data_IF_616702439559
#
_entry.id   IF_616702439559
#
_cell.length_a   1.000
_cell.length_b   1.000
_cell.length_c   1.000
_cell.angle_alpha   90.00
_cell.angle_beta   90.00
_cell.angle_gamma   90.00
#
_symmetry.space_group_name_H-M   'P 1'
#
loop_
_entity.id
_entity.type
_entity.pdbx_description
1 polymer ?
#
# COMPACT_ATOMS: atom_id res chain seq x y z
N UNK A 1 -2.17 -3.82 24.33
CA UNK A 1 -2.47 -3.63 22.67
C UNK A 1 -1.47 -5.13 21.99
N UNK A 2 -1.82 -5.68 21.42
CA UNK A 2 -1.65 -7.19 21.08
C UNK A 2 -1.50 -7.28 19.38
N UNK A 3 0.46 -7.87 19.25
CA UNK A 3 0.85 -8.67 18.43
C UNK A 3 0.45 -9.41 17.71
N UNK A 4 -0.07 -9.67 16.22
CA UNK A 4 -1.13 -10.78 15.54
C UNK A 4 0.16 -11.40 14.88
N UNK A 5 -0.29 -12.56 15.02
CA UNK A 5 0.68 -13.81 14.19
C UNK A 5 0.05 -14.58 13.36
N UNK A 6 0.03 -14.37 11.96
CA UNK A 6 -0.33 -15.33 10.95
C UNK A 6 0.81 -16.45 10.27
N UNK A 7 0.25 -17.37 10.85
CA UNK A 7 1.61 -18.89 10.57
C UNK A 7 0.89 -19.69 9.51
N UNK A 8 1.05 -19.31 8.28
CA UNK A 8 1.08 -20.42 7.14
C UNK A 8 -0.90 -20.29 6.98
N UNK A 9 -1.43 -19.46 7.06
CA UNK A 9 -2.94 -19.40 7.34
C UNK A 9 -3.01 -19.71 5.92
N UNK A 10 -4.33 -20.15 5.74
CA UNK A 10 -4.88 -20.50 4.34
C UNK A 10 -6.19 -20.50 4.21
N UNK A 11 -6.98 -20.10 3.43
CA UNK A 11 -8.75 -19.77 3.27
C UNK A 11 -9.18 -20.86 2.09
N UNK A 12 -10.08 -21.68 1.66
CA UNK A 12 -10.27 -22.41 0.90
C UNK A 12 -11.64 -22.83 1.06
N UNK A 13 -12.65 -22.58 0.34
CA UNK A 13 -13.93 -22.49 0.12
C UNK A 13 -14.34 -24.06 -0.43
N UNK A 14 -15.70 -24.69 -0.21
CA UNK A 14 -16.07 -25.52 -0.33
C UNK A 14 -16.40 -25.87 -2.07
N UNK A 15 -16.22 -24.44 -2.79
CA UNK A 15 -15.77 -24.76 -4.33
C UNK A 15 -15.16 -24.98 -5.19
N UNK A 16 -13.66 -25.37 -3.89
CA UNK A 16 -12.40 -25.58 -4.28
C UNK A 16 -11.40 -24.09 -4.57
N UNK A 17 -12.17 -23.41 -4.77
CA UNK A 17 -11.43 -21.80 -4.74
C UNK A 17 -10.83 -21.64 -3.34
N UNK A 18 -9.31 -21.05 -3.37
CA UNK A 18 -8.48 -20.51 -2.72
C UNK A 18 -8.43 -19.09 -2.26
N UNK A 19 -8.79 -18.30 -1.52
CA UNK A 19 -8.66 -17.00 -1.38
C UNK A 19 -7.69 -16.34 -0.96
N UNK A 20 -7.34 -17.41 0.17
CA UNK A 20 -5.93 -16.93 1.03
C UNK A 20 -5.09 -18.24 0.86
N UNK A 21 -3.66 -17.85 0.39
CA UNK A 21 -3.10 -19.81 0.67
C UNK A 21 -1.49 -19.33 1.13
N UNK A 22 -1.13 -19.92 2.06
CA UNK A 22 0.21 -20.01 2.86
C UNK A 22 0.57 -18.73 3.79
N UNK A 23 -0.58 -18.04 4.20
CA UNK A 23 0.36 -16.25 4.22
C UNK A 23 0.93 -16.66 6.01
N UNK A 24 1.71 -16.02 5.65
CA UNK A 24 2.24 -15.84 6.93
C UNK A 24 3.00 -14.29 7.41
N UNK A 25 2.84 -13.59 8.31
CA UNK A 25 2.93 -12.09 8.84
C UNK A 25 2.62 -12.42 10.16
N UNK A 26 3.62 -11.66 10.87
CA UNK A 26 4.13 -11.02 11.84
C UNK A 26 3.94 -9.56 11.70
N UNK A 27 2.61 -8.93 12.67
CA UNK A 27 2.12 -7.58 13.25
C UNK A 27 2.64 -7.25 14.37
N UNK A 28 3.69 -6.36 14.52
CA UNK A 28 4.10 -5.60 16.07
C UNK A 28 3.14 -5.15 16.66
N UNK A 29 3.14 -5.36 18.30
CA UNK A 29 2.41 -4.24 18.84
C UNK A 29 2.58 -2.78 18.42
N UNK A 30 1.10 -1.80 18.63
CA UNK A 30 1.32 -1.11 17.95
C UNK A 30 1.65 -0.48 16.71
N UNK A 31 1.84 -1.56 15.74
CA UNK A 31 1.97 -1.32 14.47
C UNK A 31 0.98 -1.13 13.31
N UNK A 32 0.75 -0.49 12.66
CA UNK A 32 0.15 -0.02 11.22
C UNK A 32 0.47 -0.35 10.25
N UNK A 33 0.18 -1.75 9.68
CA UNK A 33 -0.19 -2.74 8.65
C UNK A 33 -1.46 -2.51 7.58
N UNK A 34 -1.04 -2.34 6.53
CA UNK A 34 -1.95 -2.30 5.54
C UNK A 34 -1.77 -3.84 4.05
N UNK A 35 -2.93 -3.89 4.21
CA UNK A 35 -3.22 -5.09 2.77
C UNK A 35 -3.50 -4.41 1.66
N UNK A 36 -3.06 -4.51 0.42
CA UNK A 36 -3.29 -3.60 -0.34
C UNK A 36 -3.22 -4.77 -1.48
N UNK A 37 -3.77 -4.54 -2.57
CA UNK A 37 -3.83 -5.44 -3.59
C UNK A 37 -5.06 -5.56 -4.71
N UNK A 38 -5.32 -6.04 -6.00
CA UNK A 38 -6.22 -5.92 -7.16
C UNK A 38 -7.35 -6.22 -6.04
N UNK A 39 -8.68 -6.16 -6.85
CA UNK A 39 -10.54 -6.73 -6.12
C UNK A 39 -9.90 -7.84 -6.32
N UNK A 40 -10.99 -8.91 -5.20
CA UNK A 40 -10.57 -10.47 -5.09
C UNK A 40 -9.42 -11.55 -4.48
N UNK A 41 -7.86 -10.12 -4.24
CA UNK A 41 -6.67 -11.02 -4.08
C UNK A 41 -7.10 -11.55 -2.74
N UNK A 42 -7.92 -11.59 -1.86
CA UNK A 42 -8.01 -12.05 -0.50
C UNK A 42 -7.59 -11.12 0.64
N UNK A 43 -7.53 -9.78 0.95
CA UNK A 43 -7.54 -9.18 1.48
C UNK A 43 -8.39 -8.56 2.57
N UNK A 44 -9.84 -8.77 2.09
CA UNK A 44 -11.25 -8.47 3.18
C UNK A 44 -11.13 -9.88 3.63
N UNK A 45 -10.84 -10.89 2.90
CA UNK A 45 -10.96 -12.37 3.67
C UNK A 45 -10.25 -12.61 4.73
N UNK A 46 -8.71 -12.09 4.32
CA UNK A 46 -7.62 -12.10 5.78
C UNK A 46 -8.61 -10.88 6.91
N UNK A 47 -8.67 -10.06 6.36
CA UNK A 47 -9.29 -9.31 7.50
C UNK A 47 -10.39 -9.69 8.64
N UNK A 48 -11.38 -10.99 7.89
CA UNK A 48 -12.13 -11.24 8.02
C UNK A 48 -12.01 -12.39 9.18
N UNK A 49 -10.85 -13.42 8.38
CA UNK A 49 -10.08 -14.50 9.39
C UNK A 49 -9.64 -13.58 10.86
N UNK A 50 -8.95 -12.74 10.50
CA UNK A 50 -8.55 -12.16 12.01
C UNK A 50 -9.86 -11.06 13.24
N UNK A 51 -10.93 -11.51 12.24
CA UNK A 51 -11.89 -10.73 13.16
C UNK A 51 -12.65 -11.79 13.49
N UNK A 52 -12.48 -13.41 13.09
CA UNK A 52 -13.36 -14.38 13.29
C UNK A 52 -14.94 -14.57 12.09
N UNK A 53 -15.07 -12.88 11.39
CA UNK A 53 -16.28 -13.65 11.01
C UNK A 53 -16.07 -14.44 10.01
N UNK A 54 -14.42 -15.15 9.01
CA UNK A 54 -14.57 -16.43 8.51
C UNK A 54 -13.25 -16.80 9.20
N UNK A 55 -13.89 -18.22 8.69
CA UNK A 55 -13.37 -19.71 9.61
C UNK A 55 -11.48 -19.58 8.79
N UNK A 56 -10.63 -20.26 9.34
CA UNK A 56 -9.33 -20.66 9.20
C UNK A 56 -9.56 -22.24 8.35
N UNK A 57 -8.84 -22.29 7.33
CA UNK A 57 -8.83 -23.81 6.78
C UNK A 57 -7.73 -24.73 7.57
N UNK A 58 -6.66 -24.02 7.19
CA UNK A 58 -5.59 -24.27 8.30
C UNK A 58 -4.46 -23.33 7.90
N UNK A 59 -3.06 -23.64 8.94
CA UNK A 59 -2.42 -22.45 9.48
C UNK A 59 -3.10 -22.28 10.81
N UNK A 60 -2.72 -21.61 11.66
CA UNK A 60 -2.47 -20.87 12.96
C UNK A 60 -2.48 -19.13 12.93
N UNK A 61 -3.63 -18.33 13.54
CA UNK A 61 -3.66 -17.11 13.60
C UNK A 61 -3.71 -17.25 15.19
N UNK A 62 -2.67 -16.16 15.85
CA UNK A 62 -2.55 -15.25 17.53
C UNK A 62 -2.97 -14.65 17.35
N UNK A 63 -3.44 -13.58 18.49
CA UNK A 63 -3.66 -12.58 18.63
C UNK A 63 -2.83 -12.65 20.46
N UNK A 64 -1.98 -11.43 20.36
CA UNK A 64 -1.69 -11.40 21.68
C UNK A 64 -0.84 -12.52 22.72
N UNK A 65 -0.01 -13.26 21.71
CA UNK A 65 0.23 -15.17 22.28
C UNK A 65 -0.91 -16.26 21.89
N UNK A 66 -2.20 -15.52 22.44
CA UNK A 66 -3.25 -16.75 22.25
C UNK A 66 -3.61 -17.03 20.89
N UNK A 67 -3.64 -18.38 20.50
CA UNK A 67 -4.27 -18.97 19.68
C UNK A 67 -6.10 -18.91 19.48
N UNK A 68 -6.42 -18.03 18.59
CA UNK A 68 -7.46 -17.54 18.21
C UNK A 68 -8.82 -18.09 16.91
N UNK A 69 -7.48 -19.35 16.79
CA UNK A 69 -8.65 -19.51 15.41
C UNK A 69 -10.24 -19.72 15.41
N UNK A 70 -10.37 -20.76 16.91
CA UNK A 70 -11.59 -21.07 17.16
C UNK A 70 -12.55 -20.39 18.25
N UNK A 71 -12.04 -19.09 18.74
CA UNK A 71 -12.36 -17.73 18.94
C UNK A 71 -13.87 -17.20 18.40
N UNK A 72 -14.85 -17.16 19.05
CA UNK A 72 -15.67 -16.03 18.08
C UNK A 72 -15.37 -14.71 17.98
N UNK A 73 -15.85 -14.10 17.15
CA UNK A 73 -15.30 -12.67 17.29
C UNK A 73 -15.01 -11.64 18.29
N UNK A 74 -16.25 -12.17 19.15
CA UNK A 74 -17.11 -11.08 20.55
C UNK A 74 -15.34 -11.26 21.36
N UNK A 75 -14.91 -12.64 21.48
CA UNK A 75 -14.27 -13.18 22.63
C UNK A 75 -12.74 -12.79 21.91
N UNK A 76 -12.77 -12.33 20.96
CA UNK A 76 -10.89 -12.27 20.26
C UNK A 76 -10.48 -10.29 20.63
N UNK A 77 -11.17 -9.66 21.68
CA UNK A 77 -10.92 -8.85 21.97
C UNK A 77 -10.80 -7.49 20.58
N UNK A 78 -10.75 -7.85 19.69
CA UNK A 78 -10.90 -6.76 18.84
C UNK A 78 -11.94 -5.34 18.23
N UNK A 79 -11.98 -4.82 17.62
CA UNK A 79 -12.43 -3.93 16.61
C UNK A 79 -12.84 -3.47 15.35
N UNK A 80 -14.05 -3.47 14.65
CA UNK A 80 -13.78 -3.64 13.26
C UNK A 80 -14.64 -2.19 12.66
N UNK A 81 -13.89 -1.69 11.95
CA UNK A 81 -14.75 -0.39 10.84
C UNK A 81 -15.48 -1.05 9.65
N UNK A 82 -16.26 -1.07 8.78
CA UNK A 82 -16.64 -1.65 8.07
C UNK A 82 -16.66 -0.29 7.38
N UNK A 83 -16.28 -0.83 5.87
CA UNK A 83 -16.49 -0.10 4.44
C UNK A 83 -17.77 0.98 4.64
N UNK A 84 -19.30 0.00 5.29
CA UNK A 84 -20.25 0.46 4.84
C UNK A 84 -20.62 1.87 6.37
N UNK A 85 -19.48 1.75 7.10
CA UNK A 85 -19.60 2.38 8.54
C UNK A 85 -20.49 1.41 9.25
N UNK A 86 -21.56 0.88 8.89
CA UNK A 86 -22.59 -0.10 10.00
C UNK A 86 -23.35 0.81 10.84
N UNK A 87 -23.25 2.05 10.69
CA UNK A 87 -24.10 2.87 12.06
C UNK A 87 -25.51 2.22 12.34
N UNK A 88 -26.07 2.51 13.22
CA UNK A 88 -27.17 2.25 13.43
C UNK A 88 -28.43 3.52 13.64
N UNK A 89 -29.26 3.50 12.19
CA UNK A 89 -29.88 4.91 12.01
C UNK A 89 -30.70 5.65 12.81
N UNK A 90 -31.12 4.26 13.92
CA UNK A 90 -31.95 5.32 14.20
C UNK A 90 -31.47 5.63 15.64
N UNK A 91 -30.27 5.07 16.07
CA UNK A 91 -29.38 5.87 17.25
C UNK A 91 -28.99 7.22 16.79
N UNK A 92 -28.49 7.78 17.91
CA UNK A 92 -27.67 9.03 18.05
C UNK A 92 -26.68 8.84 17.84
N UNK A 93 -25.72 9.66 17.82
CA UNK A 93 -24.01 9.82 17.84
C UNK A 93 -23.56 9.45 19.18
N UNK A 94 -24.02 9.66 20.44
CA UNK A 94 -24.05 9.20 21.36
C UNK A 94 -24.48 7.64 21.81
N UNK A 95 -25.53 7.27 21.76
CA UNK A 95 -26.09 5.84 21.39
C UNK A 95 -24.77 4.64 20.55
N UNK A 96 -24.45 5.75 19.49
CA UNK A 96 -23.73 4.48 18.20
C UNK A 96 -22.47 4.28 19.54
N UNK A 97 -21.99 5.04 19.63
CA UNK A 97 -20.58 5.22 20.42
C UNK A 97 -20.91 4.45 21.95
N UNK A 98 -21.55 4.69 22.31
CA UNK A 98 -22.24 4.03 23.52
C UNK A 98 -22.80 2.34 23.59
N UNK A 99 -23.10 2.25 22.64
CA UNK A 99 -23.78 1.11 22.32
C UNK A 99 -22.97 -0.38 22.48
N UNK A 100 -21.28 -0.38 22.27
CA UNK A 100 -20.25 -1.73 22.65
C UNK A 100 -20.36 -1.58 24.00
N UNK A 101 -20.50 -0.52 24.71
CA UNK A 101 -20.41 -0.54 26.45
C UNK A 101 -21.46 -1.20 26.78
N UNK A 102 -22.69 -0.63 26.61
CA UNK A 102 -23.94 -0.93 27.25
C UNK A 102 -24.43 -2.88 26.82
N UNK A 103 -23.51 -2.80 25.67
CA UNK A 103 -23.93 -4.89 25.50
C UNK A 103 -22.89 -4.80 26.34
N UNK A 104 -21.66 -5.00 27.30
CA UNK A 104 -20.69 -4.76 27.99
C UNK A 104 -21.57 -4.82 29.21
N UNK A 105 -22.52 -4.30 29.51
CA UNK A 105 -23.04 -3.90 30.97
C UNK A 105 -22.29 -3.07 31.77
N UNK A 106 -21.17 -2.30 30.82
CA UNK A 106 -20.75 -1.29 31.67
C UNK A 106 -21.59 -0.26 32.42
N UNK A 107 -21.07 0.49 33.52
CA UNK A 107 -22.15 1.77 34.30
C UNK A 107 -22.26 2.75 33.34
N UNK A 108 -23.39 3.20 33.56
CA UNK A 108 -23.90 4.57 33.00
C UNK A 108 -23.33 5.92 33.21
N UNK A 109 -22.50 5.87 34.25
CA UNK A 109 -22.07 6.74 34.33
C UNK A 109 -20.20 6.22 33.77
N UNK A 110 -19.83 5.38 33.78
CA UNK A 110 -18.34 5.21 33.42
C UNK A 110 -18.70 5.05 31.48
N UNK A 111 -19.74 4.62 30.86
CA UNK A 111 -20.54 4.70 29.59
C UNK A 111 -20.61 6.60 29.20
N UNK A 112 -20.50 7.16 29.99
CA UNK A 112 -20.69 8.91 29.98
C UNK A 112 -19.40 9.29 29.70
N UNK A 113 -18.76 9.07 30.36
CA UNK A 113 -17.35 9.27 30.56
C UNK A 113 -16.76 8.78 29.52
N UNK A 114 -16.53 7.32 29.11
CA UNK A 114 -15.85 7.03 27.40
C UNK A 114 -16.62 7.40 26.39
N UNK A 115 -17.39 7.96 26.75
CA UNK A 115 -18.26 8.23 24.97
C UNK A 115 -17.94 9.83 25.35
N UNK A 116 -17.76 10.86 26.09
CA UNK A 116 -17.72 12.15 25.98
C UNK A 116 -15.92 12.07 25.73
N UNK A 117 -15.32 11.34 26.33
CA UNK A 117 -13.54 11.25 25.76
C UNK A 117 -13.71 11.00 24.29
N UNK A 118 -14.04 9.72 24.16
CA UNK A 118 -14.24 9.63 22.29
C UNK A 118 -14.46 10.59 21.60
N UNK A 119 -15.90 11.35 21.92
CA UNK A 119 -16.15 12.11 21.03
C UNK A 119 -14.87 13.40 20.98
N UNK A 120 -14.34 13.75 22.32
CA UNK A 120 -13.34 15.24 22.38
C UNK A 120 -12.05 14.45 21.28
N UNK A 121 -11.94 13.01 21.27
CA UNK A 121 -10.79 12.56 20.78
C UNK A 121 -10.59 13.00 19.09
N UNK A 122 -12.49 12.90 18.92
CA UNK A 122 -12.55 12.67 17.08
C UNK A 122 -13.37 13.89 16.69
N UNK A 123 -13.72 14.88 17.74
CA UNK A 123 -14.00 16.54 17.03
C UNK A 123 -15.52 15.88 17.19
N UNK A 124 -16.45 15.23 17.68
CA UNK A 124 -18.04 14.95 17.43
C UNK A 124 -18.59 15.38 18.46
N UNK A 125 -18.24 15.80 19.70
CA UNK A 125 -18.87 16.39 21.23
C UNK A 125 -20.07 17.50 21.06
N UNK A 126 -20.45 18.54 20.03
CA UNK A 126 -21.52 19.31 19.36
C UNK A 126 -22.32 18.41 18.57
N UNK A 127 -21.90 16.98 17.53
CA UNK A 127 -22.45 16.05 16.92
C UNK A 127 -23.25 15.50 17.82
N UNK A 128 -22.83 14.77 19.42
CA UNK A 128 -23.27 13.82 20.15
C UNK A 128 -25.20 13.64 20.61
N UNK A 129 -25.97 14.50 20.10
CA UNK A 129 -26.98 14.49 19.54
C UNK A 129 -27.59 13.76 18.76
N UNK A 130 -26.92 14.25 17.60
CA UNK A 130 -27.31 14.12 15.80
C UNK A 130 -27.63 12.79 15.57
N UNK A 131 -28.31 12.53 14.33
CA UNK A 131 -28.51 11.05 13.85
C UNK A 131 -27.78 10.76 12.93
N UNK A 132 -26.81 9.70 11.97
CA UNK A 132 -26.18 9.74 10.95
C UNK A 132 -26.69 9.99 9.77
N UNK A 133 -28.34 9.99 9.43
CA UNK A 133 -28.67 11.03 8.43
C UNK A 133 -28.19 12.29 8.54
N UNK A 134 -28.20 12.80 9.51
CA UNK A 134 -27.66 14.29 9.64
C UNK A 134 -26.09 14.67 9.57
N UNK A 135 -25.39 13.81 9.31
CA UNK A 135 -23.66 13.69 9.26
C UNK A 135 -23.56 13.70 8.15
N UNK A 136 -22.53 14.02 7.79
CA UNK A 136 -21.57 14.33 6.73
C UNK A 136 -21.05 12.95 6.31
N UNK A 137 -20.28 12.45 5.38
CA UNK A 137 -19.40 11.13 5.10
C UNK A 137 -18.57 10.95 6.21
N UNK A 138 -17.50 12.27 6.44
CA UNK A 138 -16.52 11.64 7.22
C UNK A 138 -16.75 12.02 8.75
N UNK A 139 -18.15 12.35 8.67
CA UNK A 139 -18.74 12.89 10.23
C UNK A 139 -19.28 11.58 10.86
N UNK A 140 -19.84 10.72 9.57
CA UNK A 140 -19.96 9.13 9.72
C UNK A 140 -19.17 7.85 10.20
N UNK A 141 -17.90 7.95 9.69
CA UNK A 141 -16.70 7.39 10.21
C UNK A 141 -16.14 7.52 10.89
N UNK A 142 -16.38 9.16 11.38
CA UNK A 142 -15.68 9.19 12.75
C UNK A 142 -16.54 8.58 13.96
N UNK A 143 -17.94 8.77 13.81
CA UNK A 143 -18.98 7.88 14.77
C UNK A 143 -18.18 6.21 14.73
N UNK A 144 -18.06 5.79 13.09
CA UNK A 144 -18.08 4.39 13.29
C UNK A 144 -16.13 4.27 13.86
N UNK A 145 -15.53 4.70 13.90
CA UNK A 145 -14.20 4.96 14.32
C UNK A 145 -14.52 5.11 16.34
N UNK A 146 -15.32 6.36 16.40
CA UNK A 146 -15.72 5.86 18.22
C UNK A 146 -16.60 5.04 18.81
N UNK A 147 -17.16 4.48 17.65
CA UNK A 147 -17.78 2.97 18.40
C UNK A 147 -16.70 2.15 18.52
N UNK A 148 -15.78 1.96 17.67
CA UNK A 148 -14.51 0.95 17.50
C UNK A 148 -13.52 1.07 18.72
N UNK A 149 -13.49 2.81 19.03
CA UNK A 149 -12.67 2.92 19.97
C UNK A 149 -12.94 2.95 21.36
N UNK A 150 -13.77 3.30 21.92
CA UNK A 150 -14.71 3.32 22.92
C UNK A 150 -14.17 1.59 23.85
N UNK A 151 -14.24 0.78 23.36
CA UNK A 151 -13.74 -0.40 24.20
C UNK A 151 -12.66 -0.81 24.34
N UNK A 152 -11.21 0.40 24.34
CA UNK A 152 -9.87 0.15 24.16
C UNK A 152 -9.41 -1.68 23.49
N UNK A 153 -9.72 -1.30 22.34
CA UNK A 153 -9.46 -3.12 21.91
C UNK A 153 -8.24 -3.27 21.84
N UNK A 154 -7.95 -4.50 21.89
CA UNK A 154 -6.05 -5.16 21.51
C UNK A 154 -5.63 -4.54 19.92
N UNK A 155 -6.95 -4.79 19.57
CA UNK A 155 -6.70 -4.30 17.70
C UNK A 155 -7.53 -4.04 17.36
N UNK A 156 -7.13 -3.07 15.84
CA UNK A 156 -8.16 -2.60 14.86
C UNK A 156 -8.01 -2.86 13.75
N UNK A 157 -9.32 -3.37 13.09
CA UNK A 157 -9.51 -3.62 11.77
C UNK A 157 -10.28 -2.65 11.14
N UNK A 158 -9.90 -1.97 9.72
CA UNK A 158 -10.50 -1.19 8.79
C UNK A 158 -10.35 -1.85 7.70
N UNK A 159 -12.00 -2.44 7.26
CA UNK A 159 -11.94 -3.13 5.87
C UNK A 159 -12.47 -1.57 4.85
N UNK A 160 -11.49 -0.70 3.74
CA UNK A 160 -11.64 -0.24 3.27
C UNK A 160 -12.66 1.25 3.60
N UNK A 161 -12.29 1.96 4.95
CA UNK A 161 -12.81 2.63 5.77
C UNK A 161 -12.76 4.31 4.47
N UNK A 162 -12.23 4.39 3.77
CA UNK A 162 -12.14 5.49 3.11
C UNK A 162 -12.37 5.25 1.50
N UNK A 163 -13.21 4.56 1.19
CA UNK A 163 -13.80 4.31 -0.46
C UNK A 163 -15.41 4.99 -0.44
N UNK A 164 -16.10 5.21 0.23
CA UNK A 164 -16.99 6.10 0.13
C UNK A 164 -17.27 7.43 0.06
N UNK A 165 -15.94 7.73 0.34
CA UNK A 165 -15.70 9.40 0.24
C UNK A 165 -15.43 10.22 -0.95
N UNK A 166 -15.63 11.34 -1.03
CA UNK A 166 -14.99 12.11 -2.31
C UNK A 166 -13.84 11.99 -2.14
N UNK A 167 -12.62 12.44 -2.98
CA UNK A 167 -11.07 13.06 -2.96
C UNK A 167 -10.66 13.83 -1.83
N UNK A 168 -11.49 14.95 -1.68
CA UNK A 168 -10.63 15.84 -0.95
C UNK A 168 -11.31 15.38 0.21
N UNK A 169 -12.03 15.19 0.87
CA UNK A 169 -12.57 14.24 2.04
C UNK A 169 -11.50 13.22 2.59
N UNK A 170 -11.47 12.08 1.31
CA UNK A 170 -10.50 11.25 1.39
C UNK A 170 -8.94 11.61 2.15
N UNK A 171 -8.69 12.72 1.33
CA UNK A 171 -7.26 12.97 1.83
C UNK A 171 -7.25 13.79 3.26
N UNK A 172 -8.37 14.36 3.71
CA UNK A 172 -8.22 14.66 4.92
C UNK A 172 -8.60 13.91 6.18
N UNK A 173 -9.82 12.29 5.65
CA UNK A 173 -9.76 11.86 6.46
C UNK A 173 -8.43 10.70 7.02
N UNK A 174 -7.47 10.55 5.49
CA UNK A 174 -6.08 9.96 6.18
C UNK A 174 -4.96 10.61 6.85
N UNK A 175 -5.42 12.04 6.92
CA UNK A 175 -4.60 12.57 8.14
C UNK A 175 -5.17 12.74 9.55
N UNK A 176 -6.53 11.92 9.59
CA UNK A 176 -6.81 12.33 11.01
C UNK A 176 -6.68 10.82 11.08
N UNK A 177 -6.71 9.79 10.40
CA UNK A 177 -6.78 8.23 10.72
C UNK A 177 -4.89 8.15 11.04
N UNK A 178 -4.21 8.85 10.39
CA UNK A 178 -2.45 8.67 10.53
C UNK A 178 -2.52 9.30 12.10
N UNK A 179 -3.07 10.08 12.34
CA UNK A 179 -3.10 10.75 13.62
C UNK A 179 -3.42 10.49 15.11
N UNK A 180 -4.80 9.39 14.60
CA UNK A 180 -5.55 8.95 15.86
C UNK A 180 -4.71 7.79 16.02
N UNK A 181 -4.50 6.62 15.15
CA UNK A 181 -3.27 5.29 15.18
C UNK A 181 -2.29 6.00 16.39
N UNK A 182 -1.28 7.02 16.13
CA UNK A 182 -0.42 7.63 16.08
C UNK A 182 -0.34 8.02 17.84
N UNK A 183 -1.90 8.34 18.18
CA UNK A 183 -2.25 8.59 19.98
C UNK A 183 -2.77 7.60 20.49
N UNK A 184 -3.48 6.54 19.62
CA UNK A 184 -3.48 5.30 20.17
C UNK A 184 -2.70 4.59 20.35
N UNK A 185 -1.53 4.40 19.66
CA UNK A 185 -0.57 3.44 19.41
C UNK A 185 -1.28 1.64 19.19
N UNK A 186 -2.42 1.88 19.18
CA UNK A 186 -2.98 0.27 19.06
C UNK A 186 -2.39 -0.37 17.09
N UNK A 187 -2.37 -1.68 17.78
CA UNK A 187 -2.01 -2.58 16.28
C UNK A 187 -3.00 -2.53 15.37
N UNK A 188 -2.78 -1.78 14.25
CA UNK A 188 -4.15 -1.79 13.10
C UNK A 188 -4.04 -2.39 12.10
N UNK A 189 -4.75 -3.29 11.45
CA UNK A 189 -4.64 -4.11 10.17
C UNK A 189 -5.78 -3.32 9.19
N UNK A 190 -5.09 -2.51 8.24
CA UNK A 190 -6.29 -1.73 7.54
C UNK A 190 -5.91 -2.19 6.16
N UNK A 191 -7.20 -2.67 5.23
CA UNK A 191 -7.58 -2.87 4.14
C UNK A 191 -7.94 -1.92 3.41
N UNK A 192 -7.16 -1.76 2.02
CA UNK A 192 -7.45 -0.58 0.92
C UNK A 192 -7.09 -1.31 -0.54
N UNK A 193 -7.58 -0.48 -1.35
CA UNK A 193 -7.30 -0.74 -2.97
C UNK A 193 -6.68 0.24 -3.65
N UNK A 194 -6.38 1.42 -2.90
CA UNK A 194 -5.77 2.74 -2.72
C UNK A 194 -4.24 2.57 -2.81
N UNK A 195 -3.68 2.61 -3.60
CA UNK A 195 -2.09 3.01 -3.19
C UNK A 195 -1.84 3.99 -2.70
N UNK A 196 -2.42 5.14 -2.74
CA UNK A 196 -1.82 6.33 -1.92
C UNK A 196 -2.28 6.31 -0.37
N UNK A 197 -3.33 5.51 -0.27
CA UNK A 197 -3.54 5.04 1.61
C UNK A 197 -2.34 3.56 2.04
N UNK A 198 -2.00 3.15 1.23
CA UNK A 198 -0.98 2.38 1.16
C UNK A 198 0.47 3.05 1.68
N UNK A 199 0.98 3.52 0.79
CA UNK A 199 2.03 4.27 0.81
C UNK A 199 1.95 5.61 1.70
N UNK A 200 1.23 5.67 2.41
CA UNK A 200 0.74 7.15 3.07
C UNK A 200 0.65 7.34 4.32
N UNK A 201 -0.03 5.89 5.01
CA UNK A 201 -0.64 5.66 6.22
C UNK A 201 0.40 4.04 6.80
N UNK A 202 0.82 3.41 6.18
CA UNK A 202 1.36 2.22 6.90
C UNK A 202 2.70 1.97 7.56
N UNK A 203 2.95 1.36 8.57
CA UNK A 203 4.31 1.50 8.75
C UNK A 203 4.55 0.31 7.60
N UNK A 204 3.60 -0.89 7.54
CA UNK A 204 4.27 -1.75 6.55
C UNK A 204 2.94 -2.04 5.77
N UNK A 205 3.43 -2.39 4.53
CA UNK A 205 2.48 -2.96 3.42
C UNK A 205 2.56 -4.14 3.40
N UNK A 206 1.73 -5.16 3.01
CA UNK A 206 1.71 -6.37 2.48
C UNK A 206 0.69 -6.23 1.23
N UNK A 207 1.60 -6.12 -0.25
CA UNK A 207 1.38 -6.78 -1.52
C UNK A 207 0.11 -8.02 -2.25
N UNK A 208 -0.48 -7.83 -2.04
CA UNK A 208 -1.42 -9.67 -2.20
C UNK A 208 -2.24 -9.24 -4.04
N UNK A 209 -1.68 -10.70 -4.25
CA UNK A 209 -2.23 -10.86 -5.38
C UNK A 209 -2.51 -12.44 -5.41
N UNK A 210 -3.48 -12.96 -5.81
CA UNK A 210 -4.44 -14.15 -6.11
C UNK A 210 -4.07 -15.06 -4.61
N UNK A 211 -4.53 -14.46 -3.91
CA UNK A 211 -4.59 -15.13 -1.96
C UNK A 211 -3.22 -15.19 -1.49
N UNK A 212 -2.55 -14.77 -2.53
CA UNK A 212 -0.40 -14.70 -1.85
C UNK A 212 -0.30 -13.17 -1.77
N UNK A 213 1.02 -13.16 -0.45
CA UNK A 213 1.36 -11.85 -0.33
C UNK A 213 2.73 -11.88 -1.03
N UNK A 214 2.79 -11.11 -2.23
CA UNK A 214 3.83 -10.95 -3.74
C UNK A 214 5.17 -10.33 -2.48
N UNK A 215 5.32 -9.43 -1.33
CA UNK A 215 6.06 -8.48 -0.80
C UNK A 215 5.42 -8.35 0.32
N UNK A 216 6.31 -7.97 1.10
CA UNK A 216 5.98 -7.23 3.05
C UNK A 216 7.06 -6.17 2.93
N UNK A 217 6.79 -5.42 3.03
CA UNK A 217 7.47 -4.32 3.41
C UNK A 217 7.12 -2.64 3.87
N UNK A 218 8.44 -1.79 4.19
CA UNK A 218 7.58 -0.36 4.09
C UNK A 218 7.06 0.05 2.89
N UNK A 219 6.80 1.67 2.80
CA UNK A 219 6.49 1.73 1.79
C UNK A 219 7.36 1.80 0.56
N UNK A 220 8.53 2.63 0.92
CA UNK A 220 9.80 3.08 0.56
C UNK A 220 10.43 1.53 -0.07
N UNK A 221 10.55 0.48 0.37
CA UNK A 221 11.04 -0.70 -0.15
C UNK A 221 9.96 -1.17 -1.23
N UNK A 222 9.41 -1.22 -1.14
CA UNK A 222 7.65 -1.53 -2.11
C UNK A 222 8.01 -1.10 -3.33
N UNK A 223 8.79 0.20 -3.45
CA UNK A 223 8.65 1.23 -4.29
C UNK A 223 10.42 1.62 -4.89
N UNK A 224 11.08 1.19 -3.85
CA UNK A 224 12.53 1.06 -4.46
C UNK A 224 13.04 0.00 -4.82
N UNK A 225 12.88 -0.76 -4.16
CA UNK A 225 12.92 -2.62 -4.28
C UNK A 225 12.11 -3.39 -4.58
N UNK A 226 10.88 -3.18 -5.70
CA UNK A 226 10.06 -4.24 -5.56
C UNK A 226 10.54 -5.82 -5.79
N UNK A 227 9.82 -6.82 -5.32
CA UNK A 227 10.64 -8.27 -5.43
C UNK A 227 10.18 -8.93 -6.63
N UNK A 228 9.05 -7.96 -7.33
CA UNK A 228 8.75 -8.65 -8.64
C UNK A 228 8.23 -7.60 -9.29
N UNK A 229 7.96 -8.13 -10.54
CA UNK A 229 7.10 -7.28 -12.34
C UNK A 229 5.54 -6.94 -11.12
N UNK A 230 4.76 -7.66 -10.94
CA UNK A 230 3.85 -7.30 -10.45
C UNK A 230 4.10 -6.36 -9.36
N UNK A 231 4.48 -6.26 -8.19
CA UNK A 231 4.70 -5.37 -6.98
C UNK A 231 5.84 -3.97 -8.08
N UNK A 232 5.80 -4.20 -9.03
CA UNK A 232 6.72 -3.01 -9.57
C UNK A 232 5.88 -2.10 -10.58
N UNK A 233 5.09 -2.71 -10.85
CA UNK A 233 3.85 -2.35 -11.86
C UNK A 233 2.72 -1.87 -11.12
N UNK A 234 2.02 -2.80 -9.68
CA UNK A 234 1.20 -2.29 -8.86
C UNK A 234 1.39 -1.19 -8.38
N UNK A 235 2.80 -0.95 -7.63
CA UNK A 235 2.86 0.58 -6.85
C UNK A 235 3.88 1.15 -7.45
N UNK A 236 3.36 2.29 -7.59
CA UNK A 236 2.80 3.63 -8.13
C UNK A 236 2.20 4.37 -8.90
N UNK A 237 2.18 5.55 -9.13
CA UNK A 237 0.62 6.38 -9.81
C UNK A 237 1.80 7.43 -10.12
N UNK A 238 1.92 7.74 -11.74
CA UNK A 238 1.56 6.40 -13.05
C UNK A 238 2.72 4.72 -12.53
N UNK A 239 1.97 3.77 -13.30
CA UNK A 239 2.62 2.81 -13.19
C UNK A 239 4.25 3.02 -13.74
N UNK A 240 5.00 2.07 -13.25
CA UNK A 240 6.49 1.38 -13.89
C UNK A 240 6.25 1.07 -15.61
N UNK A 241 7.36 1.98 -15.99
CA UNK A 241 7.27 1.19 -17.63
C UNK A 241 8.10 0.16 -17.83
N UNK A 242 7.67 -0.74 -18.75
CA UNK A 242 8.48 -2.09 -18.84
C UNK A 242 8.80 -2.57 -19.99
N UNK A 243 10.23 -2.28 -20.39
CA UNK A 243 10.72 -2.37 -22.01
C UNK A 243 11.28 -3.93 -22.12
N UNK A 244 11.06 -4.62 -23.10
CA UNK A 244 11.80 -5.85 -23.44
C UNK A 244 13.03 -5.45 -23.79
N UNK A 245 13.82 -6.69 -23.25
CA UNK A 245 15.26 -6.48 -23.14
C UNK A 245 15.92 -7.53 -23.34
N UNK A 246 17.33 -7.83 -23.85
CA UNK A 246 17.87 -8.66 -23.63
C UNK A 246 19.56 -8.63 -23.12
N UNK A 247 20.32 -9.31 -22.48
CA UNK A 247 21.51 -8.98 -22.18
C UNK A 247 22.83 -8.71 -23.45
N UNK A 248 23.39 -8.18 -22.82
CA UNK A 248 24.75 -8.50 -23.85
C UNK A 248 25.96 -8.47 -23.12
N UNK A 249 27.64 -8.60 -23.71
CA UNK A 249 28.46 -8.65 -22.87
C UNK A 249 28.45 -7.81 -22.28
N UNK A 250 28.18 -6.45 -22.30
CA UNK A 250 28.68 -5.45 -21.36
C UNK A 250 27.08 -4.90 -20.62
N UNK A 251 26.01 -5.02 -21.01
CA UNK A 251 24.63 -4.79 -20.47
C UNK A 251 23.80 -5.39 -20.83
N UNK A 252 22.76 -4.46 -21.28
CA UNK A 252 21.16 -4.79 -21.06
C UNK A 252 21.09 -4.04 -23.05
N UNK A 253 20.28 -4.58 -23.61
CA UNK A 253 20.23 -3.73 -24.88
C UNK A 253 18.26 -3.49 -25.08
N UNK A 254 17.75 -2.60 -25.11
CA UNK A 254 16.55 -2.11 -24.89
C UNK A 254 16.37 -1.72 -26.59
N UNK A 255 15.11 -1.29 -26.89
CA UNK A 255 14.29 -1.11 -28.39
C UNK A 255 15.02 0.36 -28.36
N UNK A 256 15.86 1.14 -27.91
CA UNK A 256 16.29 2.49 -28.09
C UNK A 256 17.60 2.36 -28.06
N UNK A 257 18.15 1.39 -27.48
CA UNK A 257 19.41 1.35 -27.43
C UNK A 257 20.34 0.67 -26.38
N UNK A 258 21.58 0.49 -25.93
CA UNK A 258 22.22 -0.35 -25.29
C UNK A 258 22.47 0.30 -24.05
N UNK A 259 22.57 -0.26 -22.83
CA UNK A 259 23.01 0.00 -21.28
C UNK A 259 24.02 -0.50 -20.87
N UNK A 260 25.07 0.39 -20.93
CA UNK A 260 26.12 -0.64 -19.68
C UNK A 260 26.03 -1.09 -18.47
N UNK A 261 25.71 -1.82 -17.73
CA UNK A 261 25.66 -2.38 -16.53
C UNK A 261 27.04 -2.03 -15.66
N UNK A 262 26.81 -1.75 -14.31
CA UNK A 262 27.75 -1.29 -13.06
C UNK A 262 28.00 -2.77 -12.81
N UNK A 263 29.76 -2.86 -12.10
CA UNK A 263 30.33 -3.97 -11.87
C UNK A 263 28.94 -4.37 -10.59
N UNK A 264 28.57 -3.68 -9.99
CA UNK A 264 27.69 -4.25 -8.92
C UNK A 264 26.22 -4.83 -9.32
N UNK A 265 25.70 -3.95 -10.09
CA UNK A 265 24.57 -4.96 -10.71
C UNK A 265 25.07 -6.55 -11.24
N UNK A 266 26.09 -5.90 -11.84
CA UNK A 266 26.74 -7.76 -12.81
C UNK A 266 26.75 -8.67 -11.81
N UNK A 267 27.50 -8.34 -10.37
CA UNK A 267 27.84 -9.19 -9.27
C UNK A 267 26.19 -9.64 -9.21
N UNK A 268 25.17 -8.93 -8.39
CA UNK A 268 23.70 -9.33 -7.93
C UNK A 268 23.08 -10.35 -8.94
N UNK A 269 23.84 -9.99 -10.57
CA UNK A 269 23.08 -10.79 -11.29
C UNK A 269 23.49 -12.16 -11.64
N UNK A 270 24.47 -12.14 -11.15
CA UNK A 270 25.41 -13.43 -11.17
C UNK A 270 24.97 -14.77 -9.97
N UNK A 271 24.11 -14.15 -8.93
CA UNK A 271 23.37 -14.46 -8.02
C UNK A 271 21.97 -14.87 -8.76
N UNK A 272 21.40 -14.86 -9.47
CA UNK A 272 20.00 -15.16 -10.54
C UNK A 272 20.10 -16.07 -11.74
N UNK A 273 21.46 -16.36 -12.23
CA UNK A 273 21.60 -16.83 -13.24
C UNK A 273 21.32 -15.90 -14.27
N UNK A 274 21.75 -15.78 -15.62
CA UNK A 274 21.25 -14.98 -16.79
C UNK A 274 20.21 -15.61 -17.57
N UNK A 275 18.83 -15.53 -17.22
CA UNK A 275 17.41 -15.81 -18.53
C UNK A 275 18.23 -15.26 -19.98
N UNK A 276 17.56 -15.67 -20.59
CA UNK A 276 17.43 -15.32 -22.29
C UNK A 276 16.42 -14.36 -22.04
N UNK A 277 15.40 -13.84 -21.70
CA UNK A 277 14.60 -12.94 -21.97
C UNK A 277 14.71 -12.16 -19.96
N UNK A 278 14.58 -10.75 -20.88
CA UNK A 278 14.20 -9.86 -19.68
C UNK A 278 14.00 -9.07 -19.76
N UNK A 279 12.85 -8.32 -18.49
CA UNK A 279 12.52 -6.91 -18.63
C UNK A 279 12.94 -5.73 -18.16
N UNK A 280 13.14 -4.80 -18.63
CA UNK A 280 13.99 -3.37 -18.27
C UNK A 280 12.59 -2.74 -17.50
N UNK A 281 12.64 -2.37 -16.15
CA UNK A 281 11.57 -1.24 -15.83
C UNK A 281 12.41 -0.38 -15.32
N UNK A 282 11.79 1.17 -15.22
CA UNK A 282 11.97 2.45 -15.27
C UNK A 282 10.59 3.20 -14.83
N UNK A 283 10.82 4.03 -13.85
CA UNK A 283 9.80 4.85 -13.74
C UNK A 283 10.12 6.44 -13.99
N UNK A 284 8.43 6.62 -14.18
CA UNK A 284 7.71 7.79 -14.71
C UNK A 284 8.71 8.64 -14.61
N UNK A 285 8.87 9.25 -13.42
CA UNK A 285 10.00 10.41 -12.54
C UNK A 285 11.71 10.04 -13.19
N UNK A 286 11.90 8.85 -13.75
CA UNK A 286 13.27 8.75 -13.77
C UNK A 286 13.49 8.97 -15.67
N UNK A 287 12.20 9.64 -16.61
CA UNK A 287 12.44 9.91 -17.37
C UNK A 287 12.36 11.49 -17.57
N UNK A 288 12.96 11.83 -17.78
CA UNK A 288 12.37 13.85 -18.61
C UNK A 288 13.13 13.97 -20.00
N UNK A 289 12.63 15.17 -20.28
CA UNK A 289 12.44 15.90 -21.47
C UNK A 289 14.54 16.24 -21.62
N UNK A 290 15.07 15.64 -22.62
CA UNK A 290 16.43 15.71 -22.67
C UNK A 290 17.30 16.96 -23.00
N UNK A 291 16.20 18.26 -23.46
CA UNK A 291 16.28 19.53 -23.24
C UNK A 291 16.90 20.45 -22.19
N UNK A 292 16.28 19.85 -21.49
CA UNK A 292 16.13 20.01 -19.59
C UNK A 292 17.14 19.61 -18.68
N UNK A 293 17.83 18.18 -18.76
CA UNK A 293 18.40 17.98 -18.32
C UNK A 293 20.10 18.25 -18.21
N UNK A 294 20.48 18.21 -17.42
CA UNK A 294 21.81 18.87 -17.01
C UNK A 294 23.05 18.02 -17.54
N UNK A 295 24.32 18.73 -17.74
CA UNK A 295 25.34 17.46 -18.40
C UNK A 295 25.64 16.25 -17.72
N UNK A 296 25.73 16.36 -16.33
CA UNK A 296 25.84 15.39 -16.01
C UNK A 296 24.61 14.33 -15.75
N UNK A 297 23.71 14.74 -15.81
CA UNK A 297 22.43 13.61 -16.05
C UNK A 297 22.68 12.71 -17.45
N UNK A 298 23.07 14.04 -18.58
CA UNK A 298 23.25 13.60 -19.75
C UNK A 298 24.05 12.40 -20.10
N UNK A 299 25.22 12.41 -19.75
CA UNK A 299 25.80 11.42 -18.94
C UNK A 299 25.39 10.14 -18.82
N UNK A 300 24.70 10.11 -17.96
CA UNK A 300 23.89 8.88 -17.06
C UNK A 300 22.47 8.83 -17.86
N UNK A 301 22.17 9.33 -18.88
CA UNK A 301 21.27 9.39 -19.71
C UNK A 301 21.23 8.08 -21.10
N UNK A 302 20.31 7.40 -21.54
CA UNK A 302 20.43 7.29 -22.83
C UNK A 302 18.90 8.06 -23.22
N UNK A 303 19.32 8.80 -24.45
CA UNK A 303 18.54 9.15 -25.19
C UNK A 303 17.58 8.69 -26.51
N UNK A 304 16.25 9.10 -26.41
CA UNK A 304 15.28 8.45 -27.69
C UNK A 304 14.32 9.77 -28.16
N UNK A 305 14.40 9.81 -29.08
CA UNK A 305 13.64 10.67 -30.36
C UNK A 305 11.99 9.45 -29.78
N UNK A 306 11.25 10.42 -29.31
CA UNK A 306 9.50 9.66 -29.36
C UNK A 306 8.66 10.63 -29.93
N UNK A 307 7.62 10.32 -30.46
CA UNK A 307 6.36 11.10 -30.87
C UNK A 307 5.30 10.70 -29.42
N UNK A 308 5.12 11.85 -29.12
CA UNK A 308 4.03 12.06 -27.57
C UNK A 308 2.68 11.81 -28.24
N UNK A 309 1.95 11.11 -27.73
CA UNK A 309 0.26 10.80 -27.87
C UNK A 309 -0.33 11.67 -27.23
N UNK A 310 0.00 11.45 -25.54
CA UNK A 310 -1.09 12.63 -25.31
C UNK A 310 -0.11 13.43 -24.17
N UNK A 311 -0.69 14.22 -23.34
CA UNK A 311 0.07 15.51 -22.46
C UNK A 311 -1.06 15.22 -21.36
N UNK A 312 -0.49 14.94 -19.56
CA UNK A 312 -1.26 15.62 -18.75
C UNK A 312 -1.16 16.76 -17.92
N UNK A 313 -1.62 17.50 -18.00
CA UNK A 313 -0.86 18.93 -16.69
C UNK A 313 -1.65 19.16 -15.68
N UNK A 314 -1.16 18.55 -14.72
CA UNK A 314 -1.55 18.60 -13.42
C UNK A 314 -1.19 19.72 -12.37
N UNK A 315 -0.55 20.84 -12.56
CA UNK A 315 -0.11 21.69 -12.34
C UNK A 315 1.88 21.83 -12.09
N UNK A 316 1.63 21.10 -10.87
CA UNK A 316 3.40 21.02 -10.84
C UNK A 316 3.81 19.75 -11.51
N UNK A 317 3.17 19.01 -12.23
CA UNK A 317 3.69 17.82 -13.00
C UNK A 317 3.01 17.80 -13.98
N UNK A 318 3.86 17.60 -15.24
CA UNK A 318 3.50 17.28 -16.86
C UNK A 318 3.84 15.53 -16.76
N UNK A 319 2.84 14.77 -17.11
CA UNK A 319 3.02 13.46 -17.76
C UNK A 319 3.02 13.68 -19.39
N UNK A 320 3.74 13.01 -19.79
CA UNK A 320 3.94 12.92 -21.06
C UNK A 320 3.42 11.12 -21.54
N UNK A 321 2.41 10.53 -22.42
CA UNK A 321 2.00 9.17 -22.79
C UNK A 321 2.77 9.39 -24.28
N UNK A 322 3.52 8.24 -24.19
CA UNK A 322 4.17 7.85 -25.45
C UNK A 322 4.23 6.61 -26.11
N UNK A 323 4.41 6.72 -26.93
CA UNK A 323 4.62 4.81 -27.85
C UNK A 323 5.86 4.82 -28.13
N UNK A 324 6.90 3.33 -28.32
CA UNK A 324 7.65 3.16 -29.29
C UNK A 324 7.76 2.44 -29.74
N UNK A 325 8.43 2.59 -31.31
CA UNK A 325 8.60 1.25 -32.04
C UNK A 325 9.25 0.40 -31.61
N UNK A 326 8.01 -1.01 -31.80
CA UNK A 326 8.23 -2.27 -31.75
C UNK A 326 6.88 -3.09 -30.79
N UNK A 327 7.21 -4.22 -30.29
CA UNK A 327 6.18 -4.39 -29.44
C UNK A 327 6.38 -4.11 -27.70
N UNK A 328 6.12 -4.18 -26.89
CA UNK A 328 6.22 -4.23 -25.66
C UNK A 328 6.25 -5.17 -25.30
N UNK A 329 6.68 -4.80 -24.11
CA UNK A 329 7.05 -6.52 -22.89
C UNK A 329 5.82 -7.01 -22.76
N UNK A 330 6.34 -7.91 -22.93
CA UNK A 330 5.15 -9.11 -22.34
C UNK A 330 5.80 -10.28 -21.60
N UNK A 331 4.24 -10.45 -20.30
CA UNK A 331 4.36 -11.24 -19.22
C UNK A 331 3.17 -11.78 -18.76
N UNK A 332 2.99 -12.85 -18.24
CA UNK A 332 1.70 -12.86 -17.68
C UNK A 332 0.90 -12.20 -16.47
N UNK A 333 2.13 -11.47 -15.65
CA UNK A 333 1.96 -10.79 -14.63
C UNK A 333 1.81 -8.92 -15.31
N UNK A 334 2.42 -8.94 -16.55
CA UNK A 334 2.11 -7.36 -17.24
C UNK A 334 0.84 -7.27 -17.98
N UNK A 335 0.18 -8.43 -18.49
CA UNK A 335 -0.86 -8.96 -18.68
C UNK A 335 -2.12 -8.71 -17.82
N UNK A 336 -2.03 -9.01 -16.84
CA UNK A 336 -2.89 -8.99 -15.67
C UNK A 336 -3.04 -7.35 -14.71
N UNK A 337 -1.65 -6.63 -14.86
CA UNK A 337 -1.58 -5.47 -14.57
C UNK A 337 -2.19 -4.56 -15.71
N UNK A 338 -2.25 -4.51 -16.90
CA UNK A 338 -2.66 -4.08 -18.34
C UNK A 338 -4.15 -4.46 -17.74
N UNK A 339 -4.88 -5.51 -17.88
CA UNK A 339 -6.15 -5.52 -17.69
C UNK A 339 -7.11 -4.87 -16.61
N UNK A 340 -6.14 -5.05 -15.66
CA UNK A 340 -6.69 -3.74 -14.35
C UNK A 340 -6.51 -2.34 -14.44
N UNK A 341 -5.52 -1.98 -15.05
CA UNK A 341 -5.17 -0.93 -15.33
C UNK A 341 -5.99 -0.29 -16.20
N UNK A 342 -6.14 -0.76 -17.63
CA UNK A 342 -6.89 -0.18 -18.96
C UNK A 342 -5.65 0.62 -19.65
N UNK A 343 -4.54 0.20 -19.08
CA UNK A 343 -3.26 0.55 -19.88
C UNK A 343 -2.85 -0.27 -21.09
N UNK A 344 -2.90 0.68 -22.22
CA UNK A 344 -2.33 -0.31 -23.59
C UNK A 344 -0.96 -1.01 -23.22
N UNK A 345 -0.70 -2.52 -24.16
CA UNK A 345 0.57 -3.08 -23.60
C UNK A 345 2.05 -2.10 -24.07
N UNK A 346 1.75 -1.40 -25.01
CA UNK A 346 2.50 -0.78 -25.73
C UNK A 346 2.51 1.27 -25.25
N UNK A 347 2.08 1.64 -24.28
CA UNK A 347 2.17 2.59 -23.68
C UNK A 347 2.80 3.15 -22.76
N UNK A 348 3.80 4.45 -22.77
CA UNK A 348 4.30 4.45 -21.79
C UNK A 348 4.15 5.98 -20.79
N UNK A 349 4.72 6.60 -20.31
CA UNK A 349 4.43 7.46 -19.38
C UNK A 349 5.71 7.79 -18.55
N UNK A 350 6.23 9.21 -19.46
CA UNK A 350 7.41 10.22 -18.76
C UNK A 350 7.08 11.26 -17.73
N UNK A 351 7.36 11.29 -16.71
CA UNK A 351 7.19 12.76 -15.98
C UNK A 351 7.82 13.82 -15.56
N UNK A 352 7.77 15.10 -16.42
CA UNK A 352 8.88 15.65 -17.46
C UNK A 352 8.54 17.16 -16.42
N UNK A 353 9.55 17.99 -16.63
CA UNK A 353 9.14 19.29 -16.02
C UNK A 353 8.15 20.04 -16.73
N UNK A 354 7.43 21.29 -16.15
CA UNK A 354 6.24 21.95 -16.14
C UNK A 354 6.98 23.13 -17.37
N UNK A 355 8.35 22.75 -17.32
CA UNK A 355 9.30 24.04 -18.78
C UNK A 355 9.54 23.03 -19.62
N UNK A 356 9.27 21.87 -20.11
CA UNK A 356 9.22 21.14 -21.15
C UNK A 356 7.67 21.86 -22.18
N UNK A 357 8.32 21.90 -23.08
CA UNK A 357 7.49 22.58 -24.53
C UNK A 357 6.59 21.41 -24.66
N UNK A 358 6.70 20.18 -25.03
CA UNK A 358 5.98 18.83 -25.36
C UNK A 358 4.66 19.22 -25.93
N UNK A 359 4.07 18.94 -26.83
CA UNK A 359 3.10 19.09 -27.19
C UNK A 359 2.57 18.03 -28.05
N UNK A 360 1.17 17.44 -27.64
CA UNK A 360 0.24 15.91 -28.62
C UNK A 360 1.17 16.16 -30.19
N UNK A 361 1.43 15.22 -30.58
CA UNK A 361 1.43 14.74 -31.87
C UNK A 361 2.86 15.63 -32.72
N UNK A 362 3.76 15.87 -31.53
CA UNK A 362 5.27 16.23 -31.66
C UNK A 362 6.06 15.38 -31.31
N UNK A 363 7.40 14.80 -31.94
CA UNK A 363 8.21 14.57 -31.58
C UNK A 363 9.40 15.32 -30.46
N UNK A 364 9.65 14.44 -29.51
CA UNK A 364 10.53 14.98 -28.33
C UNK A 364 11.94 13.64 -28.27
N UNK A 365 12.79 14.37 -27.78
CA UNK A 365 13.57 14.08 -27.34
C UNK A 365 13.77 13.39 -25.63
N UNK A 366 13.90 11.98 -24.88
CA UNK A 366 13.34 12.04 -23.92
C UNK A 366 14.60 10.90 -23.29
N UNK A 367 15.38 11.45 -22.38
CA UNK A 367 16.30 11.13 -21.25
C UNK A 367 15.49 10.33 -20.33
N UNK A 368 16.21 8.99 -20.36
CA UNK A 368 16.06 7.99 -19.17
C UNK A 368 17.16 7.63 -18.18
N UNK A 369 17.33 8.08 -17.31
CA UNK A 369 18.14 7.39 -16.27
C UNK A 369 18.48 6.24 -16.08
N UNK A 370 19.54 5.77 -16.46
CA UNK A 370 19.64 4.16 -16.39
C UNK A 370 20.83 3.73 -15.35
N UNK A 371 20.82 4.73 -14.26
CA UNK A 371 21.08 4.27 -13.35
C UNK A 371 20.24 3.93 -12.02
N UNK A 372 18.56 4.16 -12.16
CA UNK A 372 17.13 3.62 -12.24
C UNK A 372 16.74 2.66 -12.48
N UNK A 373 17.01 2.20 -13.73
CA UNK A 373 16.84 1.23 -14.40
C UNK A 373 16.62 -0.09 -12.90
N UNK A 374 15.62 -1.24 -13.29
CA UNK A 374 15.20 -2.21 -12.37
C UNK A 374 15.18 -3.66 -13.50
N UNK A 375 15.67 -4.80 -13.56
CA UNK A 375 15.44 -6.13 -14.30
C UNK A 375 14.98 -6.94 -13.51
N UNK A 376 13.91 -7.67 -14.53
CA UNK A 376 13.37 -8.58 -14.28
C UNK A 376 13.15 -9.53 -15.37
N UNK A 377 13.33 -10.92 -14.72
CA UNK A 377 13.21 -11.87 -15.06
C UNK A 377 11.19 -12.22 -16.03
N UNK A 378 11.52 -12.36 -17.04
CA UNK A 378 10.48 -12.14 -17.80
C UNK A 378 9.68 -13.33 -17.59
N UNK A 379 10.25 -14.31 -17.17
CA UNK A 379 9.10 -16.22 -17.17
C UNK A 379 8.51 -15.89 -15.77
N UNK A 380 9.89 -15.80 -14.96
CA UNK A 380 9.36 -15.36 -13.23
C UNK A 380 8.97 -14.47 -12.79
N UNK A 381 9.01 -13.37 -13.42
CA UNK A 381 8.76 -11.97 -12.85
C UNK A 381 10.07 -11.08 -11.79
N UNK A 382 10.64 -12.17 -11.40
CA UNK A 382 11.45 -11.83 -10.18
C UNK A 382 12.47 -10.44 -10.69
N UNK A 383 12.69 -9.50 -9.44
CA UNK A 383 13.70 -8.73 -9.49
C UNK A 383 15.08 -9.63 -9.45
N UNK A 384 15.54 -9.12 -10.83
CA UNK A 384 17.20 -9.58 -10.47
C UNK A 384 18.05 -8.68 -10.38
N UNK A 385 17.63 -7.31 -10.08
CA UNK A 385 18.34 -6.12 -9.96
C UNK A 385 19.12 -5.79 -8.31
N UNK A 386 17.86 -7.09 -7.01
CA UNK A 386 18.42 -6.78 -5.96
C UNK A 386 18.59 -8.55 -5.53
N UNK A 387 19.25 -8.79 -4.34
CA UNK A 387 19.71 -10.14 -4.21
C UNK A 387 18.54 -10.55 -3.71
N UNK A 388 18.43 -12.29 -4.46
CA UNK A 388 17.26 -13.03 -3.94
C UNK A 388 16.98 -13.17 -3.01
N UNK A 389 15.63 -13.47 -2.77
CA UNK A 389 15.26 -13.32 -1.33
C UNK A 389 15.65 -15.10 -0.31
N UNK A 390 16.32 -14.68 0.62
CA UNK A 390 17.28 -15.51 1.55
C UNK A 390 18.51 -15.12 1.70
N UNK A 391 18.89 -13.93 1.13
CA UNK A 391 20.15 -13.50 1.38
C UNK A 391 20.60 -12.50 2.37
N UNK A 392 19.44 -12.08 2.73
CA UNK A 392 19.41 -10.97 3.49
C UNK A 392 18.32 -11.60 4.76
N UNK A 393 18.58 -11.91 6.46
CA UNK A 393 17.74 -12.37 7.27
C UNK A 393 16.56 -11.44 7.24
N UNK A 394 15.45 -12.22 7.73
CA UNK A 394 14.04 -11.58 7.87
C UNK A 394 14.62 -10.34 8.70
N UNK A 395 14.27 -9.16 8.40
CA UNK A 395 14.74 -7.69 8.76
C UNK A 395 13.85 -7.64 10.12
N UNK A 396 14.90 -7.97 11.53
CA UNK A 396 14.18 -7.55 12.92
C UNK A 396 13.34 -6.09 12.60
N UNK A 397 12.13 -6.06 13.35
CA UNK A 397 11.13 -4.60 13.67
C UNK A 397 12.30 -3.57 14.09
N UNK A 398 12.35 -2.63 13.42
CA UNK A 398 12.69 -1.26 13.81
C UNK A 398 12.64 -0.79 15.38
N UNK A 399 13.71 -0.74 16.10
CA UNK A 399 13.48 -0.48 17.43
C UNK A 399 12.37 0.40 18.11
N UNK A 400 11.79 0.11 19.16
CA UNK A 400 10.38 0.80 18.88
C UNK A 400 10.89 2.70 19.52
N UNK A 401 10.29 3.58 19.25
CA UNK A 401 10.70 4.98 19.68
C UNK A 401 11.14 4.71 20.73
N UNK A 402 12.44 5.19 21.13
CA UNK A 402 12.47 5.50 23.23
C UNK A 402 11.74 6.75 23.25
N UNK A 403 11.20 6.74 24.53
CA UNK A 403 10.27 7.70 24.72
C UNK A 403 11.82 9.03 25.32
N UNK A 404 10.65 9.98 24.68
CA UNK A 404 11.81 11.55 24.74
C UNK A 404 11.77 11.40 26.24
N UNK A 405 12.63 11.82 26.82
CA UNK A 405 12.73 12.41 28.34
C UNK A 405 12.16 14.02 28.19
N UNK A 406 10.91 14.26 29.18
CA UNK A 406 10.60 15.25 29.62
C UNK A 406 11.95 16.13 29.90
N UNK A 407 12.38 17.16 28.98
CA UNK A 407 13.12 18.14 29.45
C UNK A 407 12.29 19.00 30.60
N UNK A 408 12.71 19.19 31.92
CA UNK A 408 12.26 19.79 32.95
C UNK A 408 12.75 21.26 32.81
N UNK A 409 11.97 22.20 32.49
CA UNK A 409 12.12 23.60 32.69
C UNK A 409 12.93 23.84 33.90
N UNK A 410 14.35 24.75 33.80
CA UNK A 410 14.60 25.18 34.93
C UNK A 410 13.46 26.29 36.37
N UNK A 411 13.71 26.40 37.17
CA UNK A 411 13.05 27.32 38.34
C UNK A 411 13.74 28.33 37.52
N UNK A 412 12.18 28.99 37.45
CA UNK A 412 12.25 31.41 37.13
C UNK A 412 13.07 31.95 39.02
N UNK A 413 14.16 32.04 38.56
CA UNK A 413 14.15 33.00 39.44
C UNK A 413 13.34 34.36 39.21
#
# INVERSE_FOLDING_TARGET
>A
MAEIVLDRVTKSYPDGATAVKDLSITIADGEFIILVGPSGCGKSTTLNMIAGLEEISSGELRIGGDRVNDKAPKDRDIAMVFQSYALYPHMTVRQNIAFPLTLAKVTKADIATKVDETAKILDLTELLDRKPAQLSGGQRQRVAMGRAIVRDPKAFLMDEPLSNLDAKLRVQMRSEIARLQNRLGTTTVYVTHDQTEAMTLGDRVVVMRAGVAQQIGTPEDLYSKPANLFVAGFIGSPAMNFFPASFTDVGVKLPFGEVTLTQEVHDVLAQHGRPNNVIVGIRPEHIEDASLIDTYARIRALTSEVTVDFVESLGADKYVHFKTEGAGARSAQLAELAAESGVGENEFVARVSTESKVAPGKKVELAFDTTRLMIFDADSGANLSIPPAGAEEHGTPPPSPTPQEEQTAPPAE
#
